data_IF_508648121806
#
_entry.id   IF_508648121806
#
_cell.length_a   1.000
_cell.length_b   1.000
_cell.length_c   1.000
_cell.angle_alpha   90.00
_cell.angle_beta   90.00
_cell.angle_gamma   90.00
#
_symmetry.space_group_name_H-M   'P 1'
#
loop_
_entity.id
_entity.type
_entity.pdbx_description
1 polymer ?
#
# COMPACT_ATOMS: atom_id res chain seq x y z
N UNK A 1 -2.81 5.87 -18.28
CA UNK A 1 -2.94 5.01 -17.70
C UNK A 1 -2.81 5.91 -16.42
N UNK A 2 -3.74 5.76 -15.81
CA UNK A 2 -3.63 5.87 -14.16
C UNK A 2 -2.87 4.99 -13.22
N UNK A 3 -2.06 5.41 -12.26
CA UNK A 3 -0.87 4.17 -12.06
C UNK A 3 -1.72 3.70 -10.90
N UNK A 4 -1.12 3.04 -10.07
CA UNK A 4 -1.55 2.55 -8.95
C UNK A 4 -1.85 3.63 -7.21
N UNK A 5 -0.62 4.55 -7.49
CA UNK A 5 -0.66 5.49 -6.77
C UNK A 5 -1.83 6.18 -6.76
N UNK A 6 -2.11 6.59 -8.25
CA UNK A 6 -3.19 7.79 -8.78
C UNK A 6 -4.81 6.68 -7.69
N UNK A 7 -4.79 5.46 -8.22
CA UNK A 7 -6.05 4.96 -7.55
C UNK A 7 -6.12 4.79 -5.99
N UNK A 8 -5.07 4.85 -5.38
CA UNK A 8 -4.72 4.98 -3.57
C UNK A 8 -5.21 6.40 -3.46
N UNK A 9 -4.39 7.73 -4.23
CA UNK A 9 -5.03 8.72 -3.70
C UNK A 9 -6.54 9.54 -3.82
N UNK A 10 -7.08 8.56 -4.77
CA UNK A 10 -8.30 8.76 -5.35
C UNK A 10 -9.04 8.01 -3.84
N UNK A 11 -9.22 7.09 -3.00
CA UNK A 11 -9.32 6.41 -2.17
C UNK A 11 -9.31 7.46 -1.03
N UNK A 12 -7.87 7.81 -0.75
CA UNK A 12 -7.92 8.95 0.41
C UNK A 12 -8.17 10.10 0.17
N UNK A 13 -8.49 10.22 -0.84
CA UNK A 13 -8.80 11.87 -1.36
C UNK A 13 -10.68 11.69 -0.96
N UNK A 14 -11.19 10.73 -1.83
CA UNK A 14 -12.70 10.53 -1.16
C UNK A 14 -12.53 10.16 0.37
N UNK A 15 -12.05 10.27 1.27
CA UNK A 15 -12.11 10.32 2.64
C UNK A 15 -11.71 11.46 3.34
N UNK A 16 -11.67 12.49 2.86
CA UNK A 16 -10.93 13.67 2.86
C UNK A 16 -9.32 14.19 3.35
N UNK A 17 -8.96 12.89 2.75
CA UNK A 17 -7.06 13.36 2.92
C UNK A 17 -6.98 14.56 1.57
N UNK A 18 -5.81 15.02 1.96
CA UNK A 18 -5.30 15.74 1.05
C UNK A 18 -3.89 15.56 0.41
N UNK A 19 -3.60 15.53 -0.61
CA UNK A 19 -2.04 15.38 -1.16
C UNK A 19 -1.14 16.40 -0.45
N UNK A 20 -0.18 16.08 -0.17
CA UNK A 20 0.84 17.39 0.57
C UNK A 20 2.37 16.71 -0.08
N UNK A 21 3.41 17.48 -0.94
CA UNK A 21 4.48 16.65 -0.96
C UNK A 21 5.30 17.58 -0.24
N UNK A 22 5.12 18.48 0.31
CA UNK A 22 5.71 18.99 1.39
C UNK A 22 6.41 19.19 2.81
N UNK A 23 4.97 19.03 3.30
CA UNK A 23 5.11 18.66 4.77
C UNK A 23 3.77 17.58 4.80
N UNK A 24 3.63 15.86 4.84
CA UNK A 24 2.52 15.63 4.81
C UNK A 24 2.56 14.89 6.25
N UNK A 25 1.10 14.97 6.96
CA UNK A 25 1.14 14.24 8.17
C UNK A 25 1.50 12.40 7.79
N UNK A 26 0.87 12.16 6.50
CA UNK A 26 1.12 10.56 6.26
C UNK A 26 1.94 10.43 5.18
N UNK A 27 2.97 9.65 5.04
CA UNK A 27 3.30 9.24 3.47
C UNK A 27 2.77 7.69 3.45
N UNK A 28 2.60 7.02 2.09
CA UNK A 28 2.32 6.06 1.66
C UNK A 28 3.33 5.41 1.06
N UNK A 29 3.74 3.89 1.57
CA UNK A 29 4.54 3.12 1.03
C UNK A 29 3.98 2.08 0.04
N UNK A 30 4.16 1.64 -0.80
CA UNK A 30 3.30 0.87 -1.79
C UNK A 30 4.81 -0.52 -2.74
N UNK A 31 4.55 -1.45 -2.41
CA UNK A 31 5.42 -2.31 -2.75
C UNK A 31 4.57 -3.71 -3.61
N UNK A 32 4.42 -3.69 -5.32
CA UNK A 32 3.80 -4.61 -5.87
C UNK A 32 4.43 -5.50 -6.70
N UNK A 33 4.71 -7.04 -6.21
CA UNK A 33 5.80 -7.83 -6.73
C UNK A 33 5.32 -8.57 -8.08
N UNK A 34 5.70 -7.79 -9.04
CA UNK A 34 5.36 -8.17 -10.45
C UNK A 34 5.45 -9.49 -11.12
N UNK A 35 7.22 -9.52 -11.32
CA UNK A 35 7.68 -10.36 -11.86
C UNK A 35 8.23 -11.51 -10.80
N UNK A 36 8.41 -11.10 -9.58
CA UNK A 36 9.54 -12.19 -8.36
C UNK A 36 8.88 -11.49 -7.45
N UNK A 37 9.32 -12.39 -5.98
CA UNK A 37 9.08 -11.79 -5.18
C UNK A 37 10.01 -10.71 -4.50
N UNK A 38 9.48 -9.79 -3.66
CA UNK A 38 10.03 -8.53 -3.48
C UNK A 38 10.87 -9.07 -1.99
N UNK A 39 11.96 -8.57 -1.73
CA UNK A 39 12.56 -8.48 -0.22
C UNK A 39 12.18 -6.74 -0.09
N UNK A 40 11.64 -6.56 1.01
CA UNK A 40 12.10 -5.06 0.98
C UNK A 40 12.49 -4.52 2.46
N UNK A 41 13.04 -3.85 2.99
CA UNK A 41 13.43 -3.03 3.96
C UNK A 41 12.18 -2.09 4.67
N UNK A 42 11.52 -2.15 5.13
CA UNK A 42 10.30 -0.69 5.54
C UNK A 42 11.25 0.33 5.78
N UNK A 43 10.37 1.48 5.06
CA UNK A 43 11.25 2.71 5.24
C UNK A 43 11.74 3.23 6.40
N UNK A 44 12.94 3.66 6.07
CA UNK A 44 14.02 3.81 7.48
C UNK A 44 13.29 4.99 8.36
N UNK A 45 12.39 6.28 7.72
CA UNK A 45 11.16 6.80 8.69
C UNK A 45 9.94 6.38 9.45
N UNK A 46 9.52 4.69 9.14
CA UNK A 46 8.36 4.23 10.01
C UNK A 46 9.64 3.38 11.12
N UNK A 47 10.01 3.92 12.11
CA UNK A 47 10.70 2.95 13.00
C UNK A 47 11.36 3.50 14.36
N UNK A 48 10.73 4.39 14.94
CA UNK A 48 11.30 4.89 15.72
C UNK A 48 10.78 4.14 17.56
N UNK A 49 9.42 3.53 17.21
CA UNK A 49 9.09 3.20 18.30
C UNK A 49 7.85 2.22 18.45
N UNK A 50 8.01 1.27 16.95
CA UNK A 50 7.62 0.21 16.65
C UNK A 50 8.57 -1.19 16.84
N UNK A 51 8.42 -1.84 18.16
CA UNK A 51 9.13 -2.99 18.10
C UNK A 51 8.43 -4.42 17.96
N UNK A 52 7.39 -4.55 17.78
CA UNK A 52 6.58 -5.57 17.48
C UNK A 52 5.79 -5.63 16.58
N UNK A 53 5.25 -6.53 15.14
CA UNK A 53 3.75 -6.22 14.36
C UNK A 53 3.35 -8.17 14.44
N UNK A 54 2.69 -8.05 14.85
CA UNK A 54 1.83 -9.85 14.37
C UNK A 54 3.09 -11.03 14.51
N UNK A 55 3.43 -10.58 15.88
CA UNK A 55 4.15 -11.60 16.80
C UNK A 55 5.79 -11.65 16.00
N UNK A 56 6.29 -10.96 14.90
CA UNK A 56 7.55 -10.59 14.57
C UNK A 56 8.22 -9.09 15.29
N UNK A 57 9.23 -9.12 15.48
CA UNK A 57 10.14 -8.42 16.06
C UNK A 57 10.21 -7.44 15.08
N UNK A 58 10.46 -6.10 14.96
CA UNK A 58 10.47 -4.26 14.28
C UNK A 58 9.97 -4.82 13.29
N UNK A 59 8.31 -3.82 12.98
CA UNK A 59 8.07 -3.67 11.19
C UNK A 59 9.10 -3.24 10.19
N UNK A 60 10.33 -3.14 10.17
CA UNK A 60 11.44 -2.54 9.46
C UNK A 60 12.26 -4.17 9.07
N UNK A 61 11.04 -5.02 9.83
CA UNK A 61 11.61 -6.30 9.04
C UNK A 61 11.07 -6.41 7.74
N UNK A 62 12.58 -7.25 7.22
CA UNK A 62 12.61 -7.53 5.96
C UNK A 62 11.01 -8.10 5.63
N UNK A 63 10.66 -7.50 4.68
CA UNK A 63 8.98 -7.71 4.19
C UNK A 63 9.53 -8.66 3.16
N UNK A 64 8.80 -9.86 2.77
CA UNK A 64 8.79 -10.64 1.62
C UNK A 64 7.28 -10.31 1.13
N UNK A 65 7.23 -9.64 0.31
CA UNK A 65 5.93 -9.29 -0.99
C UNK A 65 6.48 -10.14 -1.74
N UNK A 66 5.80 -11.51 -1.83
CA UNK A 66 5.70 -12.97 -3.03
C UNK A 66 5.10 -12.21 -4.22
N UNK A 67 5.76 -12.67 -4.93
CA UNK A 67 4.80 -12.53 -6.80
C UNK A 67 3.22 -12.50 -6.38
N UNK A 68 3.16 -11.36 -7.52
CA UNK A 68 1.67 -11.46 -7.23
C UNK A 68 0.42 -10.76 -6.10
N UNK A 69 1.56 -10.42 -5.12
CA UNK A 69 0.87 -9.61 -4.15
C UNK A 69 1.26 -8.06 -4.18
N UNK A 70 0.74 -7.52 -3.40
CA UNK A 70 0.54 -6.13 -3.41
C UNK A 70 0.56 -5.97 -1.62
N UNK A 71 1.71 -4.74 -1.31
CA UNK A 71 1.91 -4.05 -0.22
C UNK A 71 1.48 -2.57 0.11
N UNK A 72 0.06 -2.37 0.78
CA UNK A 72 0.35 -0.90 1.17
C UNK A 72 0.27 -1.04 2.48
N UNK A 73 1.28 0.17 2.93
CA UNK A 73 1.58 0.89 4.28
C UNK A 73 1.29 2.40 4.25
N UNK A 74 0.52 2.57 5.17
CA UNK A 74 0.00 4.20 5.77
C UNK A 74 1.13 4.42 6.76
N UNK A 75 1.70 5.21 6.75
CA UNK A 75 2.77 5.77 7.77
C UNK A 75 2.31 7.08 8.39
N UNK A 76 2.41 7.40 9.70
CA UNK A 76 2.32 8.83 9.99
C UNK A 76 3.66 9.70 10.29
N UNK A 77 3.77 10.78 9.74
CA UNK A 77 5.23 11.20 9.33
C UNK A 77 6.08 11.46 10.68
N UNK A 78 5.28 11.90 11.82
CA UNK A 78 5.11 13.08 13.15
C UNK A 78 5.95 11.19 14.31
N UNK A 79 5.37 10.69 13.90
CA UNK A 79 5.31 9.28 15.02
C UNK A 79 6.15 8.54 14.21
N UNK A 80 6.22 8.36 13.13
CA UNK A 80 7.49 7.63 12.26
C UNK A 80 6.58 6.17 12.33
N UNK A 81 5.53 5.91 12.20
CA UNK A 81 4.30 4.88 12.59
C UNK A 81 3.57 4.03 11.63
N UNK A 82 3.57 2.67 11.25
CA UNK A 82 2.80 2.52 10.39
C UNK A 82 1.23 2.47 10.83
N UNK A 83 -0.24 3.61 10.61
CA UNK A 83 -1.49 3.72 11.13
C UNK A 83 -2.17 2.72 10.59
N UNK A 84 -1.91 1.67 9.30
CA UNK A 84 -2.25 1.25 8.73
C UNK A 84 -1.62 0.46 7.68
N UNK A 85 -1.82 -0.60 7.67
CA UNK A 85 -1.33 -2.11 6.51
C UNK A 85 -2.40 -2.64 5.64
N UNK A 86 -2.19 -2.95 4.40
CA UNK A 86 -2.78 -3.65 3.77
C UNK A 86 -1.94 -4.59 2.99
N UNK A 87 -2.09 -5.93 2.78
CA UNK A 87 -1.57 -7.08 2.15
C UNK A 87 -2.48 -7.70 1.53
N UNK A 88 -2.62 -7.25 -0.15
CA UNK A 88 -3.83 -8.01 -1.13
C UNK A 88 -2.66 -9.27 -1.58
N UNK A 89 -3.01 -10.38 -1.66
CA UNK A 89 -2.71 -11.55 -2.23
C UNK A 89 -3.66 -11.28 -3.50
N UNK A 90 -2.72 -11.86 -4.90
CA UNK A 90 -3.12 -12.25 -5.78
C UNK A 90 -3.54 -10.95 -6.73
N UNK A 91 -2.88 -10.02 -6.12
CA UNK A 91 -2.72 -8.80 -6.79
C UNK A 91 -2.14 -8.83 -8.17
N UNK A 92 -3.13 -9.55 -9.18
CA UNK A 92 -2.30 -10.21 -10.25
C UNK A 92 -1.40 -9.02 -11.43
N UNK A 93 -0.51 -8.61 -11.46
CA UNK A 93 0.50 -6.93 -12.06
C UNK A 93 0.78 -7.88 -13.22
N UNK A 94 0.96 -8.83 -13.58
CA UNK A 94 1.59 -9.51 -15.10
C UNK A 94 1.50 -9.01 -16.35
N UNK A 95 0.32 -7.84 -16.01
CA UNK A 95 0.05 -7.10 -17.25
C UNK A 95 0.20 -5.59 -17.04
N UNK A 96 1.22 -5.36 -15.85
CA UNK A 96 1.49 -4.13 -15.65
C UNK A 96 2.98 -3.65 -17.04
N UNK A 97 2.14 -3.34 -17.80
CA UNK A 97 3.47 -2.95 -19.44
C UNK A 97 2.26 -3.63 -20.48
N UNK A 98 1.69 -4.15 -20.69
CA UNK A 98 0.58 -4.94 -21.89
C UNK A 98 0.13 -3.68 -22.56
N UNK A 99 -0.27 -3.80 -24.06
CA UNK A 99 -0.71 -2.02 -24.32
C UNK A 99 -2.58 -3.28 -25.05
N UNK A 100 -3.40 -2.41 -25.24
CA UNK A 100 -4.45 -2.71 -25.76
C UNK A 100 -6.17 -3.08 -25.01
N UNK A 101 -6.45 -4.08 -24.59
CA UNK A 101 -7.96 -4.33 -24.22
C UNK A 101 -7.43 -4.59 -22.58
N UNK A 102 -6.60 -5.06 -22.64
CA UNK A 102 -5.73 -5.90 -21.40
C UNK A 102 -5.12 -4.16 -20.61
N UNK A 103 -5.10 -3.31 -20.97
CA UNK A 103 -5.20 -1.84 -20.02
C UNK A 103 -5.90 -1.55 -19.53
N UNK A 104 -7.19 -0.93 -20.51
CA UNK A 104 -8.57 -1.16 -19.59
C UNK A 104 -9.35 -1.68 -18.58
N UNK A 105 -9.05 -3.14 -19.03
CA UNK A 105 -9.19 -4.24 -17.78
C UNK A 105 -8.53 -4.34 -16.54
N UNK A 106 -7.26 -4.02 -16.63
CA UNK A 106 -6.48 -3.56 -15.52
C UNK A 106 -6.41 -2.87 -14.85
N UNK A 107 -7.13 -1.11 -15.47
CA UNK A 107 -7.41 -0.19 -14.61
C UNK A 107 -8.47 -0.45 -13.76
N UNK A 108 -9.55 -1.22 -14.53
CA UNK A 108 -10.57 -1.64 -13.51
C UNK A 108 -10.54 -2.74 -12.52
N UNK A 109 -9.60 -3.54 -12.48
CA UNK A 109 -8.91 -4.82 -12.01
C UNK A 109 -8.44 -3.63 -10.46
N UNK A 110 -7.36 -3.02 -10.90
CA UNK A 110 -6.79 -1.79 -9.45
C UNK A 110 -7.80 -1.06 -9.07
N UNK A 111 -8.33 -0.65 -9.60
CA UNK A 111 -9.45 0.31 -9.06
C UNK A 111 -10.78 -0.51 -8.29
N UNK A 112 -10.90 -1.25 -9.10
CA UNK A 112 -12.21 -2.46 -8.07
C UNK A 112 -11.34 -3.16 -6.49
N UNK A 113 -10.09 -3.27 -6.86
CA UNK A 113 -9.20 -3.92 -5.87
C UNK A 113 -8.64 -2.92 -4.79
N UNK A 114 -8.36 -1.93 -5.00
CA UNK A 114 -8.12 -0.64 -3.99
C UNK A 114 -9.51 -0.13 -3.49
N UNK A 115 -10.55 0.16 -4.48
CA UNK A 115 -11.58 0.49 -3.63
C UNK A 115 -12.42 -0.41 -2.55
N UNK A 116 -11.91 -1.85 -3.02
CA UNK A 116 -12.27 -2.95 -1.75
C UNK A 116 -11.53 -2.84 -0.48
N UNK A 117 -10.07 -2.58 -0.36
CA UNK A 117 -9.70 -3.08 0.42
C UNK A 117 -9.43 -1.41 1.14
N UNK A 118 -9.78 -0.07 0.39
CA UNK A 118 -10.10 0.77 1.11
C UNK A 118 -11.68 0.89 2.18
N UNK A 119 -12.37 0.02 1.76
CA UNK A 119 -13.41 -0.14 2.78
C UNK A 119 -13.18 -0.75 4.12
N UNK A 120 -11.58 -1.08 4.41
CA UNK A 120 -11.44 -1.24 5.68
C UNK A 120 -10.55 -0.11 6.34
N UNK A 121 -10.70 1.21 5.67
CA UNK A 121 -9.51 2.04 6.35
C UNK A 121 -10.66 2.86 6.10
N UNK A 122 -10.47 3.65 7.64
CA UNK A 122 -9.51 3.01 8.60
C UNK A 122 -9.61 1.92 9.70
N UNK A 123 -8.76 1.71 10.30
CA UNK A 123 -8.97 0.38 11.17
C UNK A 123 -10.43 0.95 12.38
N UNK A 124 -11.46 0.33 12.36
CA UNK A 124 -12.33 0.47 13.71
C UNK A 124 -12.07 0.15 14.75
N UNK A 125 -11.91 1.10 15.87
CA UNK A 125 -11.38 0.51 17.28
C UNK A 125 -12.29 -0.72 17.14
N UNK A 126 -11.39 -1.50 17.81
CA UNK A 126 -11.93 -2.95 18.75
C UNK A 126 -12.91 -2.28 19.33
N UNK A 127 -13.80 -2.39 19.97
CA UNK A 127 -14.72 -2.67 21.06
C UNK A 127 -14.31 -2.88 22.76
#
# INVERSE_FOLDING_TARGET
MKSLVAAIERELTMRGLVRNDSAPDMRIAVMAATGMDLQGVGPTWNNERYKFWGGYGNPAALMTVTKGNLLIDLVETKGKMSVWRAAVKDFCPAAIGRSGKDVKQMQELVNKTIAKIFKKYPVSPKK
#
